data_IF_980056698481
#
_entry.id   IF_980056698481
#
_cell.length_a   1.000
_cell.length_b   1.000
_cell.length_c   1.000
_cell.angle_alpha   90.00
_cell.angle_beta   90.00
_cell.angle_gamma   90.00
#
_symmetry.space_group_name_H-M   'P 1'
#
loop_
_entity.id
_entity.type
_entity.pdbx_description
1 polymer ?
#
# COMPACT_ATOMS: atom_id res chain seq x y z
N UNK A 1 -3.56 -27.67 -1.57
CA UNK A 1 -4.07 -27.63 -0.61
C UNK A 1 -2.60 -27.59 0.42
N UNK A 2 -2.31 -26.20 1.01
CA UNK A 2 -1.22 -25.48 1.49
C UNK A 2 -1.53 -25.48 3.26
N UNK A 3 -1.13 -26.38 4.03
CA UNK A 3 -1.20 -26.68 5.20
C UNK A 3 -1.59 -25.45 6.18
N UNK A 4 -2.50 -24.95 6.53
CA UNK A 4 -2.59 -23.55 7.16
C UNK A 4 -2.01 -24.02 8.47
N UNK A 5 -0.96 -23.50 8.87
CA UNK A 5 -0.45 -24.17 10.54
C UNK A 5 -1.15 -23.49 10.82
N UNK A 6 -1.84 -24.05 12.21
CA UNK A 6 -2.61 -23.90 13.08
C UNK A 6 -1.88 -22.38 14.09
N UNK A 7 -1.83 -20.80 14.00
CA UNK A 7 -1.61 -20.15 14.79
C UNK A 7 -2.18 -20.50 15.58
N UNK A 8 -1.43 -21.20 16.72
CA UNK A 8 -1.60 -21.59 18.64
C UNK A 8 -2.24 -20.29 18.99
N UNK A 9 -3.49 -19.77 19.27
CA UNK A 9 -3.73 -18.91 19.72
C UNK A 9 -4.03 -18.16 21.48
N UNK A 10 -2.56 -18.18 21.62
CA UNK A 10 -2.24 -18.21 22.89
C UNK A 10 -2.67 -16.64 22.88
N UNK A 11 -3.19 -16.28 24.54
CA UNK A 11 -3.42 -14.83 24.58
C UNK A 11 -2.22 -14.27 24.91
N UNK A 12 -1.76 -12.82 24.26
CA UNK A 12 -0.87 -12.25 24.31
C UNK A 12 -0.13 -11.41 25.80
N UNK A 13 0.51 -11.86 26.73
CA UNK A 13 0.98 -11.50 27.88
C UNK A 13 1.50 -10.00 27.61
N UNK A 14 1.85 -9.42 29.19
CA UNK A 14 2.55 -8.13 29.01
C UNK A 14 4.07 -8.42 28.55
N UNK A 15 4.63 -9.85 28.88
CA UNK A 15 6.29 -9.22 28.01
C UNK A 15 6.13 -9.55 26.42
N UNK A 16 5.01 -10.47 25.56
CA UNK A 16 4.86 -10.38 24.37
C UNK A 16 4.76 -9.08 23.54
N UNK A 17 4.02 -8.15 24.22
CA UNK A 17 3.73 -6.85 23.88
C UNK A 17 5.17 -5.88 24.23
N UNK A 18 5.96 -5.99 25.25
CA UNK A 18 7.05 -5.32 24.92
C UNK A 18 7.86 -6.12 23.71
N UNK A 19 8.11 -7.28 23.96
CA UNK A 19 8.56 -8.01 22.68
C UNK A 19 8.73 -7.68 21.38
N UNK A 20 7.06 -7.45 21.24
CA UNK A 20 6.86 -6.81 19.53
C UNK A 20 6.68 -5.38 19.59
N UNK A 21 7.12 -4.56 20.73
CA UNK A 21 7.18 -3.25 20.60
C UNK A 21 9.00 -2.79 20.26
N UNK A 22 9.78 -3.62 20.73
CA UNK A 22 11.54 -3.55 20.24
C UNK A 22 11.25 -4.20 18.64
N UNK A 23 10.42 -5.56 18.17
CA UNK A 23 10.96 -6.11 16.91
C UNK A 23 10.18 -5.16 15.78
N UNK A 24 9.29 -4.01 16.76
CA UNK A 24 8.58 -3.09 15.43
C UNK A 24 9.76 -1.97 15.14
N UNK A 25 10.36 -1.62 16.35
CA UNK A 25 11.44 -0.23 16.42
C UNK A 25 12.30 -0.82 15.52
N UNK A 26 12.82 -2.35 15.45
CA UNK A 26 13.99 -2.59 14.69
C UNK A 26 13.65 -3.06 13.06
N UNK A 27 12.61 -3.20 12.95
CA UNK A 27 12.12 -3.15 11.67
C UNK A 27 11.81 -1.90 11.07
N UNK A 28 11.49 -1.09 11.73
CA UNK A 28 11.43 0.71 11.67
C UNK A 28 12.95 1.15 11.28
N UNK A 29 13.80 0.72 12.49
CA UNK A 29 15.34 1.40 11.68
C UNK A 29 15.48 0.51 10.52
N UNK A 30 15.44 -0.84 10.16
CA UNK A 30 15.56 -1.48 9.01
C UNK A 30 14.95 -0.73 7.81
N UNK A 31 13.97 -0.21 7.80
CA UNK A 31 13.49 0.69 7.08
C UNK A 31 14.07 2.03 7.19
N UNK A 32 14.79 2.81 7.79
CA UNK A 32 15.39 3.67 7.94
C UNK A 32 16.91 3.68 7.57
N UNK A 33 17.42 1.98 7.43
CA UNK A 33 18.60 2.23 6.39
C UNK A 33 18.16 2.23 4.73
N UNK A 34 17.40 2.00 4.60
CA UNK A 34 16.86 1.29 3.32
C UNK A 34 16.55 2.85 2.72
N UNK A 35 15.54 3.95 3.33
CA UNK A 35 15.34 5.20 3.09
C UNK A 35 16.90 6.07 2.98
N UNK A 36 17.87 5.98 4.26
CA UNK A 36 19.01 6.68 3.68
C UNK A 36 20.18 6.51 2.81
N UNK A 37 20.15 4.95 2.88
CA UNK A 37 21.34 4.33 2.08
C UNK A 37 20.27 4.50 0.32
N UNK A 38 19.08 4.68 0.18
CA UNK A 38 18.84 5.03 -1.40
C UNK A 38 18.34 6.62 -1.64
N UNK A 39 18.63 7.42 0.05
CA UNK A 39 18.37 8.93 -0.47
C UNK A 39 16.85 9.25 -0.80
N UNK A 40 15.89 8.59 -0.08
CA UNK A 40 14.30 8.63 -0.39
C UNK A 40 13.73 9.29 0.52
N UNK A 41 13.27 10.37 -0.21
CA UNK A 41 12.08 11.37 0.49
C UNK A 41 10.69 10.88 0.27
N UNK A 42 10.34 10.43 -0.81
CA UNK A 42 8.83 9.65 -0.43
C UNK A 42 9.37 8.32 -1.70
N UNK A 43 8.40 7.09 -1.17
CA UNK A 43 8.13 6.07 -1.70
C UNK A 43 6.84 6.08 -2.81
N UNK A 44 7.00 5.95 -3.69
CA UNK A 44 5.64 5.61 -4.54
C UNK A 44 5.95 4.09 -5.01
N UNK A 45 4.07 3.34 -4.60
CA UNK A 45 3.94 2.41 -4.04
C UNK A 45 2.45 1.85 -5.00
N UNK A 46 2.00 0.81 -5.26
CA UNK A 46 0.55 0.32 -5.18
C UNK A 46 0.08 -0.02 -4.10
N UNK A 47 -1.40 1.01 -3.88
CA UNK A 47 -2.04 0.52 -2.41
C UNK A 47 -3.05 -0.58 -2.49
N UNK A 48 -2.94 -1.25 -3.84
CA UNK A 48 -3.94 -2.36 -3.49
C UNK A 48 -3.38 -3.00 -5.18
N UNK A 49 -3.58 -4.82 -5.50
CA UNK A 49 -2.73 -5.85 -6.24
C UNK A 49 -3.63 -5.42 -7.23
N UNK A 50 -4.76 -4.62 -7.16
CA UNK A 50 -5.83 -4.34 -8.24
C UNK A 50 -7.09 -3.01 -8.40
N UNK A 51 -8.30 -3.21 -8.38
CA UNK A 51 -8.80 -2.23 -8.86
C UNK A 51 -10.45 -3.22 -8.06
N UNK A 52 -11.45 -2.49 -7.23
CA UNK A 52 -12.72 -2.59 -6.85
C UNK A 52 -12.90 -4.54 -6.63
N UNK A 53 -12.19 -4.20 -5.98
CA UNK A 53 -12.30 -5.78 -5.49
C UNK A 53 -13.21 -6.30 -4.90
N UNK A 54 -14.12 -7.08 -5.20
CA UNK A 54 -15.23 -8.35 -5.27
C UNK A 54 -15.40 -8.34 -3.73
N UNK A 55 -16.78 -7.67 -3.54
CA UNK A 55 -17.36 -8.36 -1.90
C UNK A 55 -16.80 -8.92 -1.09
N UNK A 56 -16.81 -9.49 -0.35
CA UNK A 56 -16.20 -11.01 0.43
C UNK A 56 -14.99 -11.48 0.28
N UNK A 57 -13.90 -10.88 -0.82
CA UNK A 57 -13.24 -11.59 -1.56
C UNK A 57 -12.03 -10.76 -0.95
N UNK A 58 -11.85 -9.84 -0.23
CA UNK A 58 -10.38 -8.60 0.41
C UNK A 58 -9.91 -9.26 1.18
N UNK A 59 -8.57 -9.90 1.20
CA UNK A 59 -7.89 -10.13 1.83
C UNK A 59 -7.06 -9.40 3.08
N UNK A 60 -6.29 -9.75 3.97
CA UNK A 60 -5.20 -9.37 4.35
C UNK A 60 -4.75 -7.69 3.86
N UNK A 61 -4.87 -6.84 4.21
CA UNK A 61 -4.54 -5.54 3.02
C UNK A 61 -2.85 -5.17 3.21
N UNK A 62 -2.38 -6.54 2.31
CA UNK A 62 -0.67 -5.94 3.06
C UNK A 62 0.26 -4.90 2.63
N UNK A 63 -0.69 -3.96 1.16
CA UNK A 63 0.03 -3.41 0.92
C UNK A 63 -0.03 -1.61 1.76
N UNK A 64 -1.05 -1.82 2.03
CA UNK A 64 -1.25 -0.55 3.61
C UNK A 64 -0.74 -0.87 5.14
N UNK A 65 -1.24 -1.96 5.22
CA UNK A 65 -1.38 -2.40 6.68
C UNK A 65 0.29 -2.00 7.29
N UNK A 66 1.54 -2.36 6.34
CA UNK A 66 2.88 -1.96 6.62
C UNK A 66 2.84 -0.76 6.73
N UNK A 67 2.26 0.27 5.96
CA UNK A 67 2.37 2.12 6.45
C UNK A 67 1.80 1.91 8.20
N UNK A 68 0.81 1.37 8.33
CA UNK A 68 -0.34 1.41 9.72
C UNK A 68 1.37 0.79 11.10
N UNK A 69 1.34 -0.38 10.63
CA UNK A 69 2.38 -0.82 11.44
C UNK A 69 4.01 -0.02 11.54
N UNK A 70 4.42 0.71 10.77
CA UNK A 70 5.38 1.53 10.79
C UNK A 70 5.20 3.08 11.14
N UNK A 71 3.72 3.32 11.00
CA UNK A 71 3.27 4.79 11.98
C UNK A 71 4.03 5.72 10.35
N UNK A 72 3.99 5.14 9.68
CA UNK A 72 4.44 6.16 8.66
C UNK A 72 3.34 6.87 7.74
N UNK A 73 3.30 8.07 7.26
CA UNK A 73 2.31 9.44 6.32
C UNK A 73 2.21 8.22 4.85
N UNK A 74 1.08 8.33 4.87
CA UNK A 74 0.22 7.41 3.51
C UNK A 74 -0.35 8.32 2.70
N UNK A 75 -0.74 8.62 1.60
CA UNK A 75 -1.87 9.09 0.84
C UNK A 75 -1.98 8.14 -0.58
N UNK A 76 -2.81 8.49 -1.02
CA UNK A 76 -3.44 7.51 -2.20
C UNK A 76 -4.10 8.45 -3.25
N UNK A 77 -3.64 8.58 -4.59
CA UNK A 77 -4.28 9.05 -5.77
C UNK A 77 -4.65 8.50 -6.87
N UNK A 78 -6.12 8.84 -7.13
CA UNK A 78 -6.52 8.22 -8.06
C UNK A 78 -5.73 8.21 -9.88
N UNK A 79 -5.45 7.12 -10.12
CA UNK A 79 -5.16 7.27 -11.43
C UNK A 79 -4.56 6.02 -12.50
N UNK A 80 -4.93 6.74 -13.84
CA UNK A 80 -5.81 5.34 -14.51
C UNK A 80 -6.95 5.21 -14.28
N UNK A 81 -7.86 3.60 -15.04
CA UNK A 81 -8.65 2.86 -14.84
C UNK A 81 -8.23 1.67 -15.42
N UNK A 82 -8.58 0.67 -15.14
CA UNK A 82 -8.75 -1.07 -15.74
C UNK A 82 -9.08 -0.98 -16.90
N UNK A 83 -8.72 -1.19 -17.57
CA UNK A 83 -8.94 -2.00 -19.05
C UNK A 83 -8.48 -3.15 -19.75
N UNK A 84 -9.53 -3.87 -19.90
CA UNK A 84 -9.61 -5.47 -19.80
C UNK A 84 -8.95 -5.65 -21.60
N UNK A 85 -8.08 -4.79 -22.19
CA UNK A 85 -7.71 -4.99 -23.65
C UNK A 85 -6.14 -4.63 -23.04
N UNK A 86 -5.60 -3.87 -22.27
CA UNK A 86 -4.51 -4.13 -21.64
C UNK A 86 -3.89 -5.12 -20.08
N UNK A 87 -4.77 -5.16 -19.49
CA UNK A 87 -5.09 -6.03 -18.35
C UNK A 87 -5.28 -7.51 -19.46
N UNK A 88 -3.87 -8.26 -19.50
CA UNK A 88 -3.79 -9.55 -19.51
C UNK A 88 -3.40 -10.79 -19.18
N UNK A 89 -2.61 -9.81 -18.15
CA UNK A 89 -2.22 -11.41 -17.24
C UNK A 89 -2.87 -11.32 -16.18
N UNK A 90 -2.96 -12.61 -15.95
CA UNK A 90 -3.52 -13.37 -14.54
C UNK A 90 -2.96 -13.24 -13.46
N UNK A 91 -3.82 -12.27 -12.68
CA UNK A 91 -3.94 -11.96 -11.25
C UNK A 91 -4.65 -12.62 -10.57
N UNK A 92 -4.48 -13.24 -9.20
CA UNK A 92 -5.38 -14.14 -7.97
C UNK A 92 -5.96 -12.88 -7.63
N UNK A 93 -7.68 -13.34 -7.61
CA UNK A 93 -8.77 -12.47 -7.24
C UNK A 93 -8.99 -10.93 -8.33
N UNK A 94 -8.26 -10.87 -9.15
CA UNK A 94 -8.40 -9.78 -9.86
C UNK A 94 -8.97 -10.47 -11.51
N UNK A 95 -10.60 -9.60 -11.90
CA UNK A 95 -11.14 -10.05 -13.24
C UNK A 95 -11.02 -8.71 -13.82
N UNK A 96 -10.33 -8.70 -15.17
CA UNK A 96 -10.34 -8.04 -15.70
C UNK A 96 -11.66 -7.00 -16.50
N UNK A 97 -12.77 -7.91 -16.67
CA UNK A 97 -14.15 -7.74 -17.43
C UNK A 97 -15.12 -7.19 -16.37
N UNK A 98 -15.07 -7.32 -15.12
CA UNK A 98 -15.60 -6.82 -14.57
C UNK A 98 -15.56 -5.88 -13.83
N UNK A 99 -13.76 -5.25 -13.67
CA UNK A 99 -13.84 -4.01 -13.28
C UNK A 99 -13.13 -3.20 -14.43
N UNK A 100 -13.30 -3.53 -15.40
CA UNK A 100 -12.99 -2.54 -16.61
C UNK A 100 -13.85 -1.31 -16.36
N UNK A 101 -12.65 -0.19 -16.58
CA UNK A 101 -13.56 1.54 -16.65
C UNK A 101 -13.26 1.45 -14.81
N UNK A 102 -13.14 0.70 -13.92
CA UNK A 102 -13.01 0.58 -12.20
C UNK A 102 -11.90 2.00 -12.30
N UNK A 103 -11.52 3.29 -11.53
CA UNK A 103 -10.62 3.86 -10.96
C UNK A 103 -9.80 3.33 -10.57
N UNK A 104 -8.32 2.90 -11.04
CA UNK A 104 -7.23 2.82 -10.35
C UNK A 104 -6.12 3.79 -9.51
N UNK A 105 -5.48 3.37 -8.94
CA UNK A 105 -4.89 4.35 -7.91
C UNK A 105 -3.46 3.64 -7.88
N UNK A 106 -2.63 4.72 -6.98
CA UNK A 106 -0.69 4.96 -6.78
C UNK A 106 -0.85 4.79 -5.32
N UNK A 107 -0.18 4.82 -4.80
CA UNK A 107 0.10 5.23 -3.19
C UNK A 107 1.68 5.95 -2.87
N UNK A 108 1.45 6.70 -2.01
CA UNK A 108 2.47 8.31 -2.06
C UNK A 108 2.68 7.67 -0.49
N UNK A 109 4.25 7.77 0.07
CA UNK A 109 4.30 7.31 1.64
C UNK A 109 5.74 7.99 2.19
N UNK A 110 5.21 8.96 2.74
CA UNK A 110 6.28 9.62 3.38
C UNK A 110 7.14 8.95 4.65
N UNK A 111 7.96 9.57 5.49
CA UNK A 111 8.87 9.33 6.81
C UNK A 111 7.92 9.59 7.52
N UNK A 112 7.86 9.03 8.45
CA UNK A 112 7.63 9.18 10.34
C UNK A 112 7.71 10.78 10.20
N UNK A 113 6.51 10.89 10.78
CA UNK A 113 6.41 12.44 11.16
C UNK A 113 6.75 13.45 9.75
N UNK A 114 6.60 12.57 8.94
CA UNK A 114 6.83 14.34 7.52
C UNK A 114 5.54 14.10 6.94
N UNK A 115 4.46 14.21 8.15
CA UNK A 115 3.14 14.23 7.12
C UNK A 115 3.30 15.26 5.92
N UNK A 116 3.93 16.72 6.17
CA UNK A 116 3.36 18.01 5.44
C UNK A 116 4.46 17.31 4.04
N UNK A 117 5.28 17.13 3.95
CA UNK A 117 6.34 16.67 2.69
C UNK A 117 5.59 15.58 1.88
N UNK A 118 5.27 14.47 2.59
CA UNK A 118 3.75 13.28 1.79
C UNK A 118 3.19 14.39 1.08
N UNK A 119 2.47 14.96 1.84
CA UNK A 119 1.25 15.99 1.04
C UNK A 119 1.54 16.70 -0.05
N UNK A 120 2.77 17.24 0.61
CA UNK A 120 3.50 18.17 -0.98
C UNK A 120 3.46 17.47 -2.29
N UNK A 121 4.33 16.47 -1.56
CA UNK A 121 4.54 14.80 -3.01
C UNK A 121 3.08 14.92 -3.54
N UNK A 122 2.56 14.54 -2.82
CA UNK A 122 0.86 13.92 -2.77
C UNK A 122 0.34 14.87 -4.08
N UNK A 123 0.68 16.45 -3.78
CA UNK A 123 -0.08 17.17 -4.66
C UNK A 123 0.59 17.88 -6.17
N UNK A 124 2.32 17.60 -6.06
CA UNK A 124 3.10 17.73 -7.22
C UNK A 124 3.05 16.24 -8.12
N UNK A 125 2.85 15.03 -7.77
CA UNK A 125 2.21 13.96 -8.30
C UNK A 125 0.66 14.10 -8.83
N UNK A 126 -0.04 14.05 -8.38
CA UNK A 126 -1.81 14.58 -8.74
C UNK A 126 -1.69 15.34 -9.75
N UNK A 127 -1.07 16.53 -9.64
CA UNK A 127 -0.57 17.93 -10.93
C UNK A 127 -0.20 16.80 -12.16
N UNK A 128 0.94 16.10 -11.71
CA UNK A 128 1.94 15.86 -12.98
C UNK A 128 0.75 14.39 -13.36
N UNK A 129 0.00 13.70 -13.12
CA UNK A 129 -0.72 12.85 -13.50
C UNK A 129 -2.33 13.31 -14.19
N UNK A 130 -2.54 14.50 -13.73
CA UNK A 130 -3.34 15.25 -14.60
C UNK A 130 -3.64 15.27 -15.81
N UNK A 131 -2.09 15.74 -16.39
CA UNK A 131 -1.90 16.03 -17.72
C UNK A 131 -2.44 14.46 -18.68
N UNK A 132 -2.01 13.73 -18.00
CA UNK A 132 -1.89 12.12 -18.82
C UNK A 132 -3.30 11.18 -18.87
N UNK A 133 -4.25 11.64 -17.91
CA UNK A 133 -5.74 11.27 -17.64
C UNK A 133 -6.36 12.18 -18.40
N UNK A 134 -7.55 10.90 -19.00
CA UNK A 134 -8.84 11.42 -19.56
C UNK A 134 -9.20 12.12 -18.62
N UNK A 135 -9.62 13.73 -18.70
CA UNK A 135 -10.39 15.11 -18.21
C UNK A 135 -11.92 14.38 -17.54
N UNK A 136 -12.28 13.34 -17.65
CA UNK A 136 -13.35 12.92 -17.22
C UNK A 136 -13.27 12.18 -15.77
N UNK A 137 -12.14 12.31 -15.09
CA UNK A 137 -12.06 12.22 -13.50
C UNK A 137 -12.85 13.56 -12.67
#
# INVERSE_FOLDING_TARGET
MAQSSQIEQREAGLEDVWRFRAERYEYREEWGTVWRENSLDILLCPGYQGVGARHDHVGVPFYSAVWNLLDFPASVVPFQKADRSVDTQEVPGYDPILVDGVPAHIQIVGWRFQDEEALSATEVISEALRDTVDPRL
#
